data_IF_020668919675
#
_entry.id   IF_020668919675
#
_cell.length_a   1.000
_cell.length_b   1.000
_cell.length_c   1.000
_cell.angle_alpha   90.00
_cell.angle_beta   90.00
_cell.angle_gamma   90.00
#
_symmetry.space_group_name_H-M   'P 1'
#
loop_
_entity.id
_entity.type
_entity.pdbx_description
1 polymer ?
#
# COMPACT_ATOMS: atom_id res chain seq x y z
N UNK A 1 35.15 13.52 -47.49
CA UNK A 1 35.28 14.84 -48.10
C UNK A 1 33.80 15.35 -48.71
N UNK A 2 33.08 14.57 -49.49
CA UNK A 2 31.57 14.99 -50.03
C UNK A 2 30.36 15.63 -48.77
N UNK A 3 30.58 14.85 -47.72
CA UNK A 3 29.61 15.44 -46.88
C UNK A 3 29.93 16.63 -45.55
N UNK A 4 31.32 16.70 -45.69
CA UNK A 4 31.48 18.20 -44.70
C UNK A 4 31.50 19.81 -45.65
N UNK A 5 32.06 19.15 -46.98
CA UNK A 5 31.83 20.46 -48.08
C UNK A 5 30.47 21.25 -47.93
N UNK A 6 29.36 19.77 -48.51
CA UNK A 6 27.85 19.85 -48.39
C UNK A 6 26.73 20.47 -47.17
N UNK A 7 27.51 19.79 -46.25
CA UNK A 7 26.94 20.48 -44.71
C UNK A 7 27.53 21.97 -44.11
N UNK A 8 29.03 22.16 -44.56
CA UNK A 8 29.27 23.51 -44.84
C UNK A 8 28.63 25.06 -45.73
N UNK A 9 28.37 24.46 -46.50
CA UNK A 9 27.58 25.79 -47.43
C UNK A 9 25.79 25.45 -47.28
N UNK A 10 25.45 24.72 -46.98
CA UNK A 10 23.98 24.47 -46.67
C UNK A 10 23.91 25.42 -45.56
N UNK A 11 24.39 24.95 -44.44
CA UNK A 11 24.13 24.86 -43.00
C UNK A 11 24.57 26.64 -42.50
N UNK A 12 25.17 27.17 -43.21
CA UNK A 12 25.78 28.46 -43.32
C UNK A 12 24.90 29.63 -43.61
N UNK A 13 24.34 29.56 -44.78
CA UNK A 13 23.30 30.05 -45.45
C UNK A 13 22.06 30.72 -44.84
N UNK A 14 21.45 29.06 -44.17
CA UNK A 14 20.00 28.96 -44.40
C UNK A 14 19.69 28.77 -42.93
N UNK A 15 18.99 30.12 -42.37
CA UNK A 15 18.67 30.52 -40.96
C UNK A 15 17.89 29.50 -40.52
N UNK A 16 16.51 29.18 -41.78
CA UNK A 16 15.47 28.09 -40.62
C UNK A 16 16.21 26.35 -40.99
N UNK A 17 16.87 26.47 -41.72
CA UNK A 17 17.88 24.55 -41.17
C UNK A 17 18.50 24.87 -39.98
N UNK A 18 19.04 25.91 -39.68
CA UNK A 18 19.89 26.11 -38.27
C UNK A 18 18.86 25.60 -37.58
N UNK A 19 17.63 26.53 -37.21
CA UNK A 19 16.36 26.39 -36.38
C UNK A 19 16.36 24.81 -36.04
N UNK A 20 15.68 24.34 -37.34
CA UNK A 20 15.22 23.09 -37.62
C UNK A 20 16.26 21.88 -37.22
N UNK A 21 17.66 22.05 -36.94
CA UNK A 21 18.73 21.49 -36.62
C UNK A 21 18.47 21.67 -34.93
N UNK A 22 18.48 22.31 -34.36
CA UNK A 22 18.78 22.93 -33.10
C UNK A 22 17.37 22.24 -32.30
N UNK A 23 16.26 22.45 -32.93
CA UNK A 23 15.00 21.97 -32.75
C UNK A 23 14.74 20.46 -32.55
N UNK A 24 15.39 19.81 -33.16
CA UNK A 24 15.46 18.58 -33.70
C UNK A 24 16.52 18.03 -32.16
N UNK A 25 17.59 18.73 -32.00
CA UNK A 25 18.57 18.24 -31.08
C UNK A 25 18.11 18.37 -29.80
N UNK A 26 17.04 19.32 -29.34
CA UNK A 26 16.14 19.45 -28.23
C UNK A 26 15.51 18.59 -27.95
N UNK A 27 14.73 18.12 -29.60
CA UNK A 27 13.63 16.70 -28.79
C UNK A 27 14.06 15.87 -28.75
N UNK A 28 15.72 15.69 -29.54
CA UNK A 28 15.96 14.63 -29.22
C UNK A 28 16.77 14.28 -27.80
N UNK A 29 17.65 15.21 -27.10
CA UNK A 29 17.89 15.27 -25.95
C UNK A 29 16.43 14.94 -24.54
N UNK A 30 15.52 15.89 -25.41
CA UNK A 30 14.48 15.41 -23.71
C UNK A 30 13.91 14.36 -24.25
N UNK A 31 13.95 13.42 -25.31
CA UNK A 31 13.37 12.43 -25.39
C UNK A 31 14.62 11.50 -24.33
N UNK A 32 15.92 11.31 -24.96
CA UNK A 32 16.75 10.55 -24.20
C UNK A 32 16.59 10.99 -22.57
N UNK A 33 16.07 12.21 -21.80
CA UNK A 33 15.73 12.59 -20.92
C UNK A 33 14.56 11.41 -20.59
N UNK A 34 13.82 11.66 -20.85
CA UNK A 34 12.28 10.80 -20.37
C UNK A 34 12.71 9.34 -20.90
N UNK A 35 13.40 8.54 -21.55
CA UNK A 35 13.86 7.05 -21.50
C UNK A 35 14.68 7.16 -20.61
N UNK A 36 15.98 7.52 -20.54
CA UNK A 36 16.61 7.63 -19.45
C UNK A 36 16.40 7.71 -18.00
N UNK A 37 15.11 8.12 -17.58
CA UNK A 37 14.68 8.53 -16.27
C UNK A 37 13.95 7.00 -16.48
N UNK A 38 12.78 6.80 -17.23
CA UNK A 38 12.27 5.75 -17.41
C UNK A 38 12.22 4.35 -16.88
N UNK A 39 13.66 3.88 -17.66
CA UNK A 39 14.93 3.03 -17.26
C UNK A 39 15.45 3.13 -15.79
N UNK A 40 15.93 4.36 -15.37
CA UNK A 40 16.51 4.16 -14.39
C UNK A 40 15.15 3.74 -13.21
N UNK A 41 13.66 4.46 -13.11
CA UNK A 41 12.90 3.92 -12.08
C UNK A 41 12.70 2.81 -12.19
N UNK A 42 12.80 2.10 -13.37
CA UNK A 42 12.18 0.57 -13.22
C UNK A 42 13.36 -0.47 -12.75
N UNK A 43 14.32 0.14 -13.37
CA UNK A 43 15.78 -0.72 -12.67
C UNK A 43 15.29 -0.53 -11.33
N UNK A 44 15.32 0.41 -10.75
CA UNK A 44 15.04 0.52 -9.15
C UNK A 44 14.00 0.25 -8.84
N UNK A 45 12.79 -0.18 -9.25
CA UNK A 45 11.60 -0.89 -8.73
C UNK A 45 11.69 -2.05 -8.91
N UNK A 46 12.43 -2.64 -9.48
CA UNK A 46 13.25 -4.61 -10.01
C UNK A 46 13.82 -4.31 -8.88
N UNK A 47 14.93 -4.04 -8.48
CA UNK A 47 15.63 -3.96 -7.22
C UNK A 47 15.26 -4.05 -5.90
N UNK A 48 14.21 -2.95 -5.92
CA UNK A 48 13.24 -2.80 -4.91
C UNK A 48 12.58 -3.96 -4.45
N UNK A 49 11.44 -4.68 -5.49
CA UNK A 49 11.01 -5.77 -5.52
C UNK A 49 11.61 -7.22 -4.97
N UNK A 50 13.08 -6.97 -5.35
CA UNK A 50 14.27 -8.14 -5.05
C UNK A 50 14.45 -7.96 -3.43
N UNK A 51 14.50 -6.92 -3.25
CA UNK A 51 14.81 -6.61 -1.35
C UNK A 51 14.03 -6.74 -0.81
N UNK A 52 12.41 -6.29 -1.16
CA UNK A 52 11.01 -6.50 -0.60
C UNK A 52 10.79 -8.31 -0.42
N UNK A 53 10.90 -8.84 -1.26
CA UNK A 53 10.80 -10.19 -1.51
C UNK A 53 11.88 -10.97 -0.33
N UNK A 54 13.32 -10.76 -0.39
CA UNK A 54 13.66 -11.10 0.72
C UNK A 54 13.82 -10.79 1.99
N UNK A 55 13.41 -9.64 2.36
CA UNK A 55 12.11 -8.89 3.53
C UNK A 55 10.83 -9.79 4.07
N UNK A 56 10.54 -10.33 3.05
CA UNK A 56 9.21 -10.86 3.26
C UNK A 56 9.23 -12.16 3.40
N UNK A 57 10.21 -12.97 2.94
CA UNK A 57 10.92 -14.09 3.07
C UNK A 57 11.41 -14.19 4.43
N UNK A 58 12.24 -13.42 4.73
CA UNK A 58 12.99 -13.00 6.37
C UNK A 58 11.92 -12.94 7.43
N UNK A 59 10.76 -12.48 6.78
CA UNK A 59 9.43 -12.09 8.08
C UNK A 59 8.59 -13.14 8.34
N UNK A 60 8.36 -13.78 7.19
CA UNK A 60 7.97 -15.54 7.24
C UNK A 60 8.69 -16.32 7.78
N UNK A 61 9.91 -16.56 7.60
CA UNK A 61 10.82 -17.58 8.06
C UNK A 61 11.03 -16.89 10.46
N UNK A 62 10.97 -15.49 10.39
CA UNK A 62 10.70 -15.15 11.87
C UNK A 62 9.28 -15.51 12.40
N UNK A 63 7.72 -15.70 11.20
CA UNK A 63 7.08 -16.12 11.81
C UNK A 63 7.03 -17.67 12.13
N UNK A 64 7.27 -18.55 11.26
CA UNK A 64 7.81 -20.00 11.48
C UNK A 64 8.44 -20.46 12.42
N UNK A 65 9.55 -19.76 12.64
CA UNK A 65 10.32 -20.36 13.70
C UNK A 65 10.32 -19.13 15.04
N UNK A 66 9.63 -18.21 15.19
CA UNK A 66 9.46 -17.22 16.52
C UNK A 66 10.82 -17.22 17.13
N UNK A 67 11.87 -17.08 16.48
CA UNK A 67 13.20 -16.77 17.49
C UNK A 67 13.51 -15.65 17.22
N UNK A 68 13.50 -14.56 18.30
CA UNK A 68 13.78 -13.03 18.71
C UNK A 68 14.80 -12.50 17.35
N UNK A 69 16.01 -12.49 17.05
CA UNK A 69 16.98 -12.55 17.04
C UNK A 69 16.54 -12.48 14.94
N UNK A 70 15.43 -13.43 14.73
CA UNK A 70 14.97 -13.16 13.30
C UNK A 70 14.23 -11.91 12.94
N UNK A 71 13.79 -11.71 14.07
CA UNK A 71 12.07 -10.44 14.41
C UNK A 71 13.32 -9.08 14.18
N UNK A 72 14.29 -9.30 14.88
CA UNK A 72 15.19 -8.30 14.99
C UNK A 72 15.59 -7.94 13.61
N UNK A 73 16.38 -8.71 12.84
CA UNK A 73 16.96 -9.32 11.65
C UNK A 73 15.95 -8.44 10.65
N UNK A 74 14.67 -9.03 10.49
CA UNK A 74 13.51 -8.36 10.05
C UNK A 74 13.37 -6.79 9.85
N UNK A 75 13.23 -6.73 11.34
CA UNK A 75 13.19 -4.94 11.42
C UNK A 75 13.87 -4.25 11.21
N UNK A 76 15.30 -4.59 11.13
CA UNK A 76 16.45 -3.85 10.64
C UNK A 76 16.89 -3.38 8.64
N UNK A 77 16.57 -4.48 8.04
CA UNK A 77 16.34 -5.11 6.91
C UNK A 77 15.65 -4.43 6.01
N UNK A 78 14.33 -4.48 6.67
CA UNK A 78 13.20 -3.99 6.58
C UNK A 78 13.32 -2.46 6.08
N UNK A 79 13.89 -1.43 7.23
CA UNK A 79 14.32 -0.16 7.49
C UNK A 79 15.58 0.25 6.80
N UNK A 80 16.23 -0.69 6.28
CA UNK A 80 17.12 -0.24 5.81
C UNK A 80 17.25 -0.13 4.25
N UNK A 81 16.48 -1.16 3.79
CA UNK A 81 15.43 -1.29 2.54
C UNK A 81 14.97 -0.18 1.86
N UNK A 82 13.74 -0.09 3.05
CA UNK A 82 13.05 0.98 2.96
C UNK A 82 13.81 2.64 2.57
N UNK A 83 15.01 2.68 2.93
CA UNK A 83 15.57 4.24 3.15
C UNK A 83 16.19 3.95 2.01
N UNK A 84 16.87 3.10 1.17
CA UNK A 84 17.39 3.00 0.08
C UNK A 84 16.86 3.14 -1.04
N UNK A 85 15.21 2.50 -0.61
CA UNK A 85 14.18 2.14 -1.82
C UNK A 85 13.26 3.43 -1.34
N UNK A 86 12.98 4.19 -0.59
CA UNK A 86 12.14 5.09 -0.07
C UNK A 86 10.83 5.88 -1.58
N UNK A 87 11.96 5.96 -2.28
CA UNK A 87 11.30 6.96 -3.74
C UNK A 87 10.50 5.78 -4.80
N UNK A 88 10.82 4.32 -4.49
CA UNK A 88 9.76 3.43 -5.66
C UNK A 88 9.09 3.18 -5.02
N UNK A 89 8.06 2.47 -6.25
CA UNK A 89 6.52 1.82 -6.31
C UNK A 89 5.96 0.96 -4.64
N UNK A 90 7.33 -0.19 -4.34
CA UNK A 90 7.36 -0.67 -3.28
C UNK A 90 7.52 -0.38 -2.07
N UNK A 91 7.67 1.31 -1.88
CA UNK A 91 8.19 1.68 -0.55
C UNK A 91 7.29 1.66 0.72
N UNK A 92 6.20 1.45 0.18
CA UNK A 92 4.79 1.47 1.05
C UNK A 92 4.84 0.14 1.96
N UNK A 93 5.42 -0.67 0.66
CA UNK A 93 5.36 -2.55 1.54
C UNK A 93 6.11 -2.75 2.12
N UNK A 94 7.54 -2.29 2.33
CA UNK A 94 8.68 -1.94 3.27
C UNK A 94 7.93 -1.64 5.06
N UNK A 95 7.07 -0.96 4.99
CA UNK A 95 6.16 -0.05 5.99
C UNK A 95 5.27 -0.82 6.38
N UNK A 96 4.79 -1.08 5.36
CA UNK A 96 3.86 -2.09 5.81
C UNK A 96 4.12 -3.66 6.83
N UNK A 97 5.49 -4.35 6.42
CA UNK A 97 5.89 -5.28 6.94
C UNK A 97 6.41 -4.82 7.85
N UNK A 98 7.17 -3.60 8.15
CA UNK A 98 7.71 -3.14 9.35
C UNK A 98 6.51 -2.81 10.43
N UNK A 99 5.34 -2.25 10.04
CA UNK A 99 4.74 -2.61 10.81
C UNK A 99 4.28 -4.24 11.28
N UNK A 100 4.19 -4.99 11.07
CA UNK A 100 3.54 -6.63 11.21
C UNK A 100 5.18 -7.00 12.23
N UNK A 101 6.44 -6.53 12.20
CA UNK A 101 7.29 -6.53 12.95
C UNK A 101 6.93 -5.74 14.14
N UNK A 102 6.33 -4.25 14.31
CA UNK A 102 6.42 -3.75 15.00
C UNK A 102 5.26 -4.08 15.83
N UNK A 103 4.66 -4.92 15.25
CA UNK A 103 3.07 -5.38 16.39
C UNK A 103 3.53 -6.61 17.29
N UNK A 104 4.67 -7.56 16.25
CA UNK A 104 5.14 -8.71 16.97
C UNK A 104 5.69 -8.33 18.24
N UNK A 105 6.42 -6.78 18.48
CA UNK A 105 7.46 -6.44 19.27
C UNK A 105 6.33 -5.84 20.47
N UNK A 106 5.45 -6.05 19.89
CA UNK A 106 4.07 -5.08 21.02
C UNK A 106 4.33 -3.66 21.13
N UNK A 107 4.98 -3.47 20.23
CA UNK A 107 5.14 -1.54 20.16
C UNK A 107 4.05 -1.06 18.72
N UNK A 108 3.02 -1.49 19.49
CA UNK A 108 1.13 -1.05 18.75
C UNK A 108 1.39 0.28 18.02
N UNK A 109 1.92 1.53 18.79
CA UNK A 109 1.97 3.21 18.44
C UNK A 109 2.62 2.94 17.07
N UNK A 110 4.34 2.33 16.55
CA UNK A 110 5.32 2.54 16.27
C UNK A 110 4.14 1.58 14.82
N UNK A 111 3.84 0.57 15.47
CA UNK A 111 2.86 -0.26 14.02
C UNK A 111 2.02 0.41 13.37
N UNK A 112 1.24 1.38 13.94
CA UNK A 112 0.02 2.18 13.14
C UNK A 112 1.10 3.44 12.97
N UNK A 113 1.94 4.14 13.13
CA UNK A 113 2.95 4.74 12.65
C UNK A 113 2.78 4.61 11.36
N UNK A 114 3.55 3.21 11.09
CA UNK A 114 4.27 2.69 9.81
C UNK A 114 3.17 2.37 8.84
N UNK A 115 2.31 1.76 9.24
CA UNK A 115 0.58 1.68 8.73
C UNK A 115 0.57 3.13 7.65
N UNK A 116 0.25 4.04 8.89
CA UNK A 116 -0.48 5.56 8.41
C UNK A 116 0.57 5.99 6.95
N UNK A 117 1.97 6.21 7.35
CA UNK A 117 2.83 6.44 6.52
C UNK A 117 3.40 5.49 4.91
N UNK A 118 3.04 4.15 5.13
CA UNK A 118 2.78 3.61 4.39
C UNK A 118 1.41 3.66 3.31
N UNK A 119 -0.12 3.82 4.00
CA UNK A 119 -1.23 4.30 2.98
C UNK A 119 -1.23 5.53 2.89
N UNK A 120 -0.35 6.52 2.86
CA UNK A 120 0.02 8.14 2.96
C UNK A 120 0.55 8.00 1.71
N UNK A 121 1.75 6.84 1.17
CA UNK A 121 2.50 6.69 0.11
C UNK A 121 1.70 5.97 -0.80
N UNK A 122 1.08 5.34 -0.42
CA UNK A 122 0.51 4.23 -1.58
C UNK A 122 -0.81 4.85 -2.24
N UNK A 123 -0.85 4.78 -3.18
CA UNK A 123 -2.27 5.39 -4.70
C UNK A 123 -3.45 5.20 -3.87
N UNK A 124 -4.21 5.40 -3.66
CA UNK A 124 -5.82 5.21 -3.72
C UNK A 124 -6.44 4.73 -4.36
N UNK A 125 -5.66 4.45 -5.63
CA UNK A 125 -6.07 3.43 -6.95
C UNK A 125 -5.55 2.03 -6.59
N UNK A 126 -4.64 2.05 -6.00
CA UNK A 126 -4.20 0.55 -5.26
C UNK A 126 -5.23 -0.37 -4.56
N UNK A 127 -5.18 -1.31 -5.21
CA UNK A 127 -6.23 -2.63 -5.00
C UNK A 127 -6.08 -3.18 -3.25
N UNK A 128 -4.97 -2.73 -3.39
CA UNK A 128 -4.40 -2.96 -1.65
C UNK A 128 -4.78 -1.73 -0.85
N UNK A 129 -4.93 -0.88 -1.05
CA UNK A 129 -5.08 0.12 -0.49
C UNK A 129 -6.52 0.06 0.41
N UNK A 130 -7.48 -0.41 0.21
CA UNK A 130 -8.64 0.07 1.48
C UNK A 130 -8.18 -1.92 2.45
N UNK A 131 -7.07 -2.38 1.67
CA UNK A 131 -7.04 -3.51 2.81
C UNK A 131 -6.48 -3.14 3.79
N UNK A 132 -5.37 -2.75 3.76
CA UNK A 132 -4.40 -1.72 4.33
C UNK A 132 -5.57 -0.79 5.39
N UNK A 133 -5.99 -0.49 4.84
CA UNK A 133 -7.05 0.46 5.56
C UNK A 133 -7.84 -0.06 6.81
N UNK A 134 -8.52 -1.03 6.46
CA UNK A 134 -8.96 -1.98 7.22
C UNK A 134 -8.20 -2.56 8.41
N UNK A 135 -6.99 -3.14 7.91
CA UNK A 135 -5.62 -3.57 9.15
C UNK A 135 -5.46 -2.25 9.78
N UNK A 136 -5.28 -0.81 9.54
CA UNK A 136 -5.00 0.32 10.20
C UNK A 136 -6.05 0.53 11.22
N UNK A 137 -6.97 0.56 10.64
CA UNK A 137 -8.27 0.94 11.73
C UNK A 137 -8.34 -0.70 13.19
N UNK A 138 -8.44 -1.58 12.41
CA UNK A 138 -8.29 -2.39 13.62
C UNK A 138 -7.49 -2.32 14.10
N UNK A 139 -5.76 -2.33 14.00
CA UNK A 139 -4.79 -1.97 14.81
C UNK A 139 -4.93 -0.62 15.40
N UNK A 140 -5.75 0.28 15.40
CA UNK A 140 -6.35 1.67 15.68
C UNK A 140 -7.23 1.17 16.74
N UNK A 141 -8.17 0.28 16.39
CA UNK A 141 -9.23 -0.19 17.56
C UNK A 141 -8.76 -0.84 19.07
N UNK A 142 -7.69 -1.30 18.47
CA UNK A 142 -7.14 -2.30 19.81
C UNK A 142 -6.05 -2.04 20.69
N UNK A 143 -5.74 -0.32 20.37
CA UNK A 143 -4.94 0.64 20.86
C UNK A 143 -5.05 0.98 21.96
N UNK A 144 -4.25 1.50 23.09
CA UNK A 144 -4.95 1.34 24.74
C UNK A 144 -5.37 2.83 24.82
N UNK A 145 -4.98 3.99 23.92
CA UNK A 145 -5.23 5.51 23.82
C UNK A 145 -6.84 5.50 23.31
N UNK A 146 -8.06 6.34 24.09
CA UNK A 146 -9.36 5.81 23.40
C UNK A 146 -9.65 7.02 22.58
N UNK A 147 -8.59 7.65 22.15
CA UNK A 147 -8.84 8.84 20.53
C UNK A 147 -8.47 8.05 19.57
N UNK A 148 -7.52 7.27 20.36
CA UNK A 148 -6.48 6.41 18.45
C UNK A 148 -7.68 5.47 18.21
N UNK A 149 -8.36 4.62 19.73
CA UNK A 149 -9.66 3.52 19.44
C UNK A 149 -10.89 4.17 18.55
N UNK A 150 -11.27 5.49 18.69
CA UNK A 150 -12.29 6.36 18.19
C UNK A 150 -12.07 6.20 17.12
N UNK A 151 -11.23 6.93 16.51
CA UNK A 151 -10.51 7.21 15.43
C UNK A 151 -10.97 5.45 14.61
N UNK A 152 -10.25 4.97 14.78
CA UNK A 152 -10.07 3.72 14.59
C UNK A 152 -11.62 2.95 14.08
N UNK A 153 -12.48 2.99 15.06
CA UNK A 153 -13.78 2.95 14.58
C UNK A 153 -14.43 3.95 13.75
N UNK A 154 -14.31 5.14 13.99
CA UNK A 154 -14.59 5.83 12.87
C UNK A 154 -14.36 5.59 10.87
N UNK A 155 -12.89 5.23 11.00
CA UNK A 155 -12.32 4.81 10.05
C UNK A 155 -12.97 3.43 9.07
N UNK A 156 -12.99 2.36 9.95
CA UNK A 156 -13.67 1.26 9.58
C UNK A 156 -15.10 1.34 9.63
N UNK A 157 -15.83 2.66 10.18
CA UNK A 157 -17.48 2.81 9.85
C UNK A 157 -17.47 3.30 8.22
N UNK A 158 -16.76 4.06 8.27
CA UNK A 158 -16.64 5.02 6.65
C UNK A 158 -16.43 3.86 5.62
N UNK A 159 -15.18 3.39 5.37
CA UNK A 159 -15.05 1.72 4.72
C UNK A 159 -16.22 1.02 4.32
N UNK A 160 -17.08 0.56 5.67
CA UNK A 160 -18.36 0.02 5.79
C UNK A 160 -19.49 0.18 4.96
N UNK A 161 -19.71 2.06 5.20
CA UNK A 161 -20.61 2.71 4.56
C UNK A 161 -20.24 3.08 3.37
N UNK A 162 -19.05 2.69 2.56
CA UNK A 162 -19.09 2.70 1.00
C UNK A 162 -19.04 1.69 0.23
N UNK A 163 -20.54 1.08 -0.40
CA UNK A 163 -20.51 -0.05 -0.97
C UNK A 163 -19.85 0.13 -2.32
N UNK A 164 -19.14 0.93 -2.94
CA UNK A 164 -18.16 1.28 -3.76
C UNK A 164 -16.73 0.79 -3.66
N UNK A 165 -16.68 0.26 -2.09
CA UNK A 165 -15.41 0.27 -1.34
C UNK A 165 -14.95 -1.17 -1.55
N UNK A 166 -14.01 -1.57 -1.87
CA UNK A 166 -13.61 -3.23 -2.23
C UNK A 166 -13.26 -4.17 -1.10
N UNK A 167 -13.47 -3.62 0.18
CA UNK A 167 -13.29 -4.18 1.23
C UNK A 167 -14.59 -3.62 2.32
N UNK A 168 -15.58 -3.20 1.55
CA UNK A 168 -17.05 -2.84 2.49
C UNK A 168 -17.71 -3.85 2.65
N UNK A 169 -17.42 -5.30 2.55
CA UNK A 169 -17.71 -6.59 3.42
C UNK A 169 -17.21 -6.69 4.46
N UNK A 170 -16.37 -6.59 4.19
CA UNK A 170 -15.16 -7.50 5.32
C UNK A 170 -15.04 -5.84 6.06
N UNK A 171 -15.39 -4.76 6.33
CA UNK A 171 -15.42 -4.22 7.28
C UNK A 171 -16.53 -3.64 8.19
N UNK A 172 -17.66 -4.24 7.23
CA UNK A 172 -18.98 -4.51 7.96
C UNK A 172 -19.16 -5.56 8.77
N UNK A 173 -18.34 -6.80 8.14
CA UNK A 173 -18.38 -7.39 9.53
C UNK A 173 -17.45 -7.50 10.82
N UNK A 174 -16.40 -6.79 10.71
CA UNK A 174 -15.71 -6.56 11.65
C UNK A 174 -16.05 -5.27 12.19
N UNK A 175 -17.25 -4.38 11.84
CA UNK A 175 -17.41 -3.55 12.84
C UNK A 175 -18.81 -4.32 13.66
N UNK A 176 -19.29 -5.40 13.11
CA UNK A 176 -20.13 -5.88 13.70
C UNK A 176 -19.48 -6.72 14.62
N UNK A 177 -18.56 -7.48 14.74
CA UNK A 177 -17.50 -8.07 15.84
C UNK A 177 -17.14 -7.29 16.89
N UNK A 178 -16.71 -6.12 16.25
CA UNK A 178 -16.58 -5.31 17.44
C UNK A 178 -17.58 -4.23 18.39
N UNK A 179 -19.06 -4.34 17.42
CA UNK A 179 -20.26 -4.15 18.50
C UNK A 179 -20.29 -5.50 19.15
N UNK A 180 -20.39 -6.43 18.89
CA UNK A 180 -20.35 -7.82 19.63
C UNK A 180 -19.70 -7.52 20.64
N UNK A 181 -18.46 -7.84 20.88
CA UNK A 181 -17.49 -7.15 21.61
C UNK A 181 -17.20 -6.65 22.31
N UNK A 182 -17.97 -5.19 22.71
CA UNK A 182 -18.45 -4.37 23.38
C UNK A 182 -19.56 -4.87 24.19
N UNK A 183 -20.73 -5.81 23.79
CA UNK A 183 -21.80 -5.97 24.38
C UNK A 183 -22.81 -5.68 23.75
N UNK A 184 -23.11 -4.84 22.70
CA UNK A 184 -24.17 -4.73 21.75
C UNK A 184 -24.17 -5.23 20.83
N UNK A 185 -24.92 -6.11 21.07
CA UNK A 185 -25.79 -7.17 20.31
C UNK A 185 -26.52 -7.40 19.20
N UNK A 186 -27.49 -6.46 19.88
CA UNK A 186 -28.85 -5.98 18.39
C UNK A 186 -28.01 -5.14 17.23
N UNK A 187 -26.72 -4.04 17.69
CA UNK A 187 -25.97 -3.42 17.00
C UNK A 187 -25.59 -3.99 16.07
N UNK A 188 -24.47 -5.41 16.48
CA UNK A 188 -23.72 -6.31 15.45
C UNK A 188 -24.38 -7.24 14.92
N UNK A 189 -26.26 -7.63 15.64
CA UNK A 189 -26.77 -8.59 14.55
C UNK A 189 -27.64 -7.41 13.62
N UNK A 190 -27.41 -6.49 13.62
CA UNK A 190 -28.11 -5.58 12.76
C UNK A 190 -26.82 -5.26 11.58
N UNK A 191 -25.95 -4.62 11.83
CA UNK A 191 -24.70 -4.52 10.61
C UNK A 191 -24.42 -6.18 10.00
N UNK A 192 -24.32 -7.35 10.41
CA UNK A 192 -24.63 -8.74 10.31
C UNK A 192 -25.92 -8.45 9.09
N UNK A 193 -26.92 -8.51 9.83
CA UNK A 193 -28.46 -8.34 8.54
C UNK A 193 -28.03 -7.99 7.61
N UNK A 194 -27.13 -6.19 7.90
CA UNK A 194 -27.35 -5.59 6.94
C UNK A 194 -26.00 -5.83 5.32
N UNK A 195 -25.01 -6.36 6.56
CA UNK A 195 -23.82 -7.31 5.20
C UNK A 195 -24.61 -8.80 4.32
N UNK A 196 -25.43 -9.51 5.28
CA UNK A 196 -26.36 -10.15 4.11
C UNK A 196 -27.57 -9.57 3.06
N UNK A 197 -27.66 -8.55 3.76
CA UNK A 197 -28.74 -7.91 2.65
C UNK A 197 -28.02 -7.50 1.59
N UNK A 198 -26.76 -6.78 1.22
CA UNK A 198 -25.84 -6.54 0.28
C UNK A 198 -24.98 -7.03 -0.24
N UNK A 199 -24.09 -8.42 0.28
CA UNK A 199 -23.30 -9.07 -0.22
C UNK A 199 -23.81 -9.57 -1.41
N UNK A 200 -22.24 -9.75 -2.10
CA UNK A 200 -22.53 -10.35 -3.40
C UNK A 200 -22.65 -11.82 -3.05
N UNK A 201 -23.03 -12.15 -4.05
CA UNK A 201 -23.75 -14.20 -4.23
C UNK A 201 -22.23 -15.04 -3.92
N UNK A 202 -22.20 -15.78 -2.81
CA UNK A 202 -20.54 -16.30 -2.82
C UNK A 202 -19.68 -15.50 -1.56
N UNK A 203 -20.37 -14.54 -1.36
CA UNK A 203 -19.12 -13.52 -0.17
C UNK A 203 -18.80 -14.50 0.92
N UNK A 204 -16.88 -14.47 0.85
CA UNK A 204 -17.02 -15.25 2.13
C UNK A 204 -17.65 -14.73 3.76
N UNK A 205 -17.35 -13.12 3.45
CA UNK A 205 -18.15 -12.24 4.53
C UNK A 205 -19.03 -12.17 5.13
N UNK A 206 -19.86 -12.88 4.00
CA UNK A 206 -21.94 -12.79 4.20
C UNK A 206 -21.80 -14.49 4.71
N UNK A 207 -21.26 -15.56 4.80
CA UNK A 207 -20.78 -16.92 5.26
C UNK A 207 -20.70 -16.29 6.75
N UNK A 208 -19.49 -16.17 7.00
CA UNK A 208 -19.22 -15.76 8.12
C UNK A 208 -20.00 -14.93 9.28
N UNK A 209 -20.52 -14.23 8.56
CA UNK A 209 -21.89 -12.81 9.08
C UNK A 209 -22.71 -13.86 9.97
N UNK A 210 -23.41 -14.97 8.47
CA UNK A 210 -24.02 -15.94 8.75
C UNK A 210 -24.38 -16.99 9.88
N UNK A 211 -22.78 -17.33 9.98
CA UNK A 211 -22.55 -18.18 11.20
C UNK A 211 -22.29 -17.83 12.88
N UNK A 212 -22.52 -16.17 12.20
CA UNK A 212 -22.11 -15.36 13.67
C UNK A 212 -23.43 -15.14 14.10
N UNK A 213 -24.60 -14.72 13.36
CA UNK A 213 -26.18 -14.61 13.40
C UNK A 213 -26.83 -16.11 14.22
N UNK A 214 -26.67 -17.27 13.26
CA UNK A 214 -26.73 -18.63 14.61
C UNK A 214 -26.12 -19.27 15.64
N UNK A 215 -24.95 -18.66 15.87
CA UNK A 215 -25.09 -18.61 17.00
C UNK A 215 -25.20 -17.59 17.94
N UNK A 216 -26.22 -16.53 17.78
CA UNK A 216 -26.87 -15.95 18.58
C UNK A 216 -28.21 -16.15 18.64
N UNK A 217 -28.58 -17.24 18.19
CA UNK A 217 -30.21 -18.11 18.15
C UNK A 217 -30.34 -18.35 19.20
#
# INVERSE_FOLDING_TARGET
MVFSEWYNQNIRHNRQTRYMLIGVAIVAFLALDIVGYRWYTRRRDEHAQLALSRCVELVGRAVREDVPHLWEQAGRDLSEEYNRYSGSSMAPYFLFFSADVALHDGKMDRAIEYMEKGLKQLSKKNALYSSYGVKLALMKMDAQDEKVRAQGKSELHAIASDPKNLEYERALYYEGLALFDSGDRAAAEAAWKGLLSRADKGSSWAEMAQAKLEYLA
#
